data_IF_677907971034
#
_entry.id   IF_677907971034
#
_cell.length_a   1.000
_cell.length_b   1.000
_cell.length_c   1.000
_cell.angle_alpha   90.00
_cell.angle_beta   90.00
_cell.angle_gamma   90.00
#
_symmetry.space_group_name_H-M   'P 1'
#
loop_
_entity.id
_entity.type
_entity.pdbx_description
1 polymer ?
#
# COMPACT_ATOMS: atom_id res chain seq x y z
N UNK A 1 12.55 -61.69 16.95
CA UNK A 1 13.55 -62.21 18.06
C UNK A 1 13.58 -60.34 18.11
N UNK A 2 13.34 -60.24 19.83
CA UNK A 2 12.94 -59.15 20.52
C UNK A 2 11.54 -58.29 20.27
N UNK A 3 11.10 -58.08 21.40
CA UNK A 3 10.23 -57.35 22.28
C UNK A 3 10.52 -57.84 23.31
N UNK A 4 10.23 -56.94 24.53
CA UNK A 4 9.76 -55.59 24.94
C UNK A 4 9.84 -54.56 26.06
N UNK A 5 9.61 -53.64 26.45
CA UNK A 5 9.18 -53.33 27.65
C UNK A 5 8.48 -51.35 27.56
N UNK A 6 7.54 -51.48 28.11
CA UNK A 6 6.78 -50.86 29.05
C UNK A 6 7.61 -49.54 30.11
N UNK A 7 6.67 -48.83 30.26
CA UNK A 7 4.84 -48.23 30.94
C UNK A 7 5.85 -47.25 31.79
N UNK A 8 5.11 -46.02 32.40
CA UNK A 8 4.67 -45.68 33.45
C UNK A 8 4.40 -44.04 32.86
N UNK A 9 3.08 -43.16 33.38
CA UNK A 9 2.14 -43.31 33.91
C UNK A 9 2.28 -42.51 35.25
N UNK A 10 1.63 -41.19 35.75
CA UNK A 10 1.58 -40.54 37.03
C UNK A 10 2.49 -39.38 36.83
N UNK A 11 1.71 -38.24 37.21
CA UNK A 11 0.50 -37.58 37.98
C UNK A 11 0.05 -36.40 38.04
N UNK A 12 -1.53 -35.65 37.99
CA UNK A 12 -1.50 -34.39 37.94
C UNK A 12 -1.45 -34.36 39.65
N UNK A 13 -1.78 -33.24 40.02
CA UNK A 13 -2.94 -32.83 41.17
C UNK A 13 -3.82 -31.57 41.14
N UNK A 14 -4.81 -31.52 40.99
CA UNK A 14 -5.77 -30.31 41.35
C UNK A 14 -6.22 -30.49 42.86
N UNK A 15 -5.92 -29.02 43.45
CA UNK A 15 -6.82 -28.41 43.97
C UNK A 15 -6.75 -26.90 43.59
N UNK A 16 -7.59 -25.55 44.05
CA UNK A 16 -8.91 -25.56 44.47
C UNK A 16 -9.27 -24.76 45.93
N UNK A 17 -9.53 -23.41 45.45
CA UNK A 17 -10.45 -23.10 46.60
C UNK A 17 -10.71 -21.79 46.41
N UNK A 18 -12.23 -21.94 46.21
CA UNK A 18 -13.07 -20.55 46.12
C UNK A 18 -13.45 -19.61 47.41
N UNK A 19 -13.53 -18.62 47.57
CA UNK A 19 -14.66 -17.84 48.68
C UNK A 19 -14.99 -16.31 48.03
N UNK A 20 -16.15 -16.41 48.33
CA UNK A 20 -17.43 -15.39 47.83
C UNK A 20 -17.24 -14.02 48.29
N UNK A 21 -18.46 -13.30 47.93
CA UNK A 21 -17.62 -11.72 48.33
C UNK A 21 -17.82 -10.96 49.60
N UNK A 22 -17.55 -9.57 49.66
CA UNK A 22 -17.99 -9.18 50.19
C UNK A 22 -18.06 -7.01 50.06
N UNK A 23 -19.14 -6.97 49.89
CA UNK A 23 -19.96 -5.78 49.55
C UNK A 23 -18.86 -4.13 50.24
N UNK A 24 -18.72 -3.54 49.37
CA UNK A 24 -18.99 -2.25 49.76
C UNK A 24 -19.49 -1.07 48.65
N UNK A 25 -20.65 -0.86 48.17
CA UNK A 25 -20.95 0.83 47.58
C UNK A 25 -20.91 1.71 48.81
N UNK A 26 -20.17 2.57 47.73
CA UNK A 26 -20.04 4.05 48.48
C UNK A 26 -20.06 5.10 47.08
N UNK A 27 -20.95 5.36 46.65
CA UNK A 27 -21.02 6.33 45.64
C UNK A 27 -21.20 7.93 45.36
N UNK A 28 -19.95 8.33 45.26
CA UNK A 28 -19.96 9.76 44.52
C UNK A 28 -18.05 9.70 44.51
N UNK A 29 -17.79 9.71 42.89
CA UNK A 29 -16.96 10.46 42.57
C UNK A 29 -17.40 10.75 41.07
N UNK A 30 -17.80 11.79 40.31
CA UNK A 30 -17.79 12.02 38.94
C UNK A 30 -16.70 12.27 38.76
N UNK A 31 -16.02 12.01 38.07
CA UNK A 31 -15.34 12.49 36.47
C UNK A 31 -15.00 11.24 35.48
N UNK A 32 -16.01 11.44 34.83
CA UNK A 32 -15.64 11.49 33.10
C UNK A 32 -14.65 12.27 32.89
N UNK A 33 -13.91 11.33 32.19
CA UNK A 33 -13.32 11.33 30.59
C UNK A 33 -11.98 10.70 30.50
N UNK A 34 -12.33 9.50 29.66
CA UNK A 34 -11.29 8.83 28.99
C UNK A 34 -9.89 8.70 28.88
N UNK A 35 -9.63 7.39 29.49
CA UNK A 35 -8.10 7.22 29.82
C UNK A 35 -8.05 5.39 29.12
N UNK A 36 -7.64 5.31 28.20
CA UNK A 36 -7.13 4.49 27.47
C UNK A 36 -6.68 4.87 26.08
N UNK A 37 -5.42 5.64 25.99
CA UNK A 37 -4.33 5.75 25.10
C UNK A 37 -3.46 4.84 25.69
N UNK A 38 -3.52 3.92 25.16
CA UNK A 38 -1.75 2.93 25.03
C UNK A 38 -2.32 2.03 23.86
N UNK A 39 -1.84 2.47 22.67
CA UNK A 39 -0.57 2.50 22.20
C UNK A 39 -0.62 0.81 21.50
N UNK A 40 0.18 0.78 20.67
CA UNK A 40 0.45 -0.41 20.34
C UNK A 40 -0.56 -1.11 18.32
N UNK A 41 -0.39 -0.09 17.84
CA UNK A 41 -0.42 -0.31 16.25
C UNK A 41 -0.15 0.62 15.67
N UNK A 42 1.73 0.20 15.75
CA UNK A 42 2.46 0.80 14.81
C UNK A 42 2.29 0.64 13.82
N UNK A 43 1.47 1.24 12.24
CA UNK A 43 1.60 1.08 11.25
C UNK A 43 2.69 1.75 10.67
N UNK A 44 3.73 1.30 9.98
CA UNK A 44 4.71 1.78 9.08
C UNK A 44 3.96 2.12 8.11
N UNK A 45 3.05 3.12 8.17
CA UNK A 45 2.43 3.54 6.97
C UNK A 45 2.38 5.13 7.07
N UNK A 46 3.86 5.37 7.18
CA UNK A 46 3.87 7.06 6.93
C UNK A 46 3.20 7.42 5.66
N UNK A 47 2.36 8.07 6.13
CA UNK A 47 1.51 8.65 4.77
C UNK A 47 2.00 10.17 4.62
N UNK A 48 3.52 10.25 4.57
CA UNK A 48 4.15 11.11 4.52
C UNK A 48 4.55 11.79 2.69
N UNK A 49 4.13 11.07 1.70
CA UNK A 49 4.07 11.29 0.80
C UNK A 49 3.37 11.76 -0.34
N UNK A 50 1.65 11.67 0.57
CA UNK A 50 0.64 12.17 -0.10
C UNK A 50 0.85 13.99 0.31
N UNK A 51 1.46 14.87 0.27
CA UNK A 51 1.02 15.63 1.04
C UNK A 51 1.39 16.85 -0.52
N UNK A 52 2.00 16.38 -1.36
CA UNK A 52 3.19 17.55 -2.60
C UNK A 52 2.51 16.89 -4.18
N UNK A 53 1.55 15.87 -4.19
CA UNK A 53 1.14 15.65 -5.41
C UNK A 53 0.37 16.87 -6.04
N UNK A 54 0.41 17.57 -6.97
CA UNK A 54 -0.32 18.26 -7.91
C UNK A 54 -1.02 17.80 -8.79
N UNK A 55 -1.76 18.89 -9.34
CA UNK A 55 -2.82 17.80 -10.77
C UNK A 55 -1.68 17.91 -11.92
N UNK A 56 -0.87 18.59 -12.44
CA UNK A 56 0.08 18.19 -13.15
C UNK A 56 1.30 17.04 -13.01
N UNK A 57 1.50 16.90 -11.75
CA UNK A 57 2.25 15.90 -11.58
C UNK A 57 0.89 14.09 -11.93
N UNK A 58 -0.24 14.70 -11.41
CA UNK A 58 -0.95 13.16 -11.96
C UNK A 58 -1.45 13.24 -13.12
N UNK A 59 -1.52 14.23 -14.07
CA UNK A 59 -1.84 14.08 -15.63
C UNK A 59 -0.51 13.80 -16.49
N UNK A 60 0.84 14.12 -15.57
CA UNK A 60 1.82 13.14 -15.93
C UNK A 60 1.99 11.73 -15.91
N UNK A 61 1.31 11.22 -14.71
CA UNK A 61 1.30 10.01 -13.98
C UNK A 61 0.70 9.21 -15.40
N UNK A 62 -0.98 10.01 -15.35
CA UNK A 62 -1.79 9.25 -16.51
C UNK A 62 -0.99 8.79 -17.80
N UNK A 63 -0.79 10.20 -18.30
CA UNK A 63 0.09 10.13 -19.67
C UNK A 63 1.11 9.12 -19.71
N UNK A 64 2.14 8.91 -19.00
CA UNK A 64 3.24 7.86 -18.32
C UNK A 64 2.20 6.48 -18.08
N UNK A 65 1.41 6.41 -17.72
CA UNK A 65 0.79 4.92 -17.19
C UNK A 65 -0.21 4.51 -18.60
N UNK A 66 -0.05 5.60 -19.58
CA UNK A 66 -0.88 5.02 -20.86
C UNK A 66 0.43 4.35 -21.93
N UNK A 67 0.92 4.88 -22.07
CA UNK A 67 2.29 5.02 -23.01
C UNK A 67 3.78 5.70 -22.25
N UNK A 68 4.43 4.71 -21.31
CA UNK A 68 5.75 4.55 -20.44
C UNK A 68 6.78 5.41 -21.39
N UNK A 69 6.89 5.40 -22.48
CA UNK A 69 7.76 5.79 -23.59
C UNK A 69 7.12 7.05 -24.08
N UNK A 70 6.32 7.84 -23.91
CA UNK A 70 5.44 8.99 -24.33
C UNK A 70 6.93 9.78 -24.26
N UNK A 71 7.27 10.69 -25.50
CA UNK A 71 7.92 11.28 -25.12
C UNK A 71 8.19 12.97 -24.59
N UNK A 72 9.29 13.42 -23.60
CA UNK A 72 8.63 14.42 -22.62
C UNK A 72 8.40 15.60 -23.14
N UNK A 73 7.95 15.76 -24.84
CA UNK A 73 8.15 17.32 -25.39
C UNK A 73 6.55 16.94 -25.07
N UNK A 74 6.05 15.90 -25.95
CA UNK A 74 4.67 15.54 -25.58
C UNK A 74 3.88 15.51 -24.65
N UNK A 75 4.45 15.02 -23.59
CA UNK A 75 3.82 15.23 -22.23
C UNK A 75 3.85 16.81 -21.65
N UNK A 76 4.67 17.73 -22.25
CA UNK A 76 4.98 19.25 -21.96
C UNK A 76 3.83 20.05 -22.90
N UNK A 77 4.26 19.50 -24.06
CA UNK A 77 2.71 19.92 -24.44
C UNK A 77 1.45 19.79 -23.90
N UNK A 78 0.93 18.60 -23.32
CA UNK A 78 0.04 18.27 -22.73
C UNK A 78 -0.95 18.85 -21.69
N UNK A 79 0.28 19.18 -20.58
CA UNK A 79 0.57 19.49 -19.53
C UNK A 79 0.74 21.09 -19.07
N UNK A 80 0.95 21.89 -20.29
CA UNK A 80 1.36 23.12 -20.37
C UNK A 80 3.10 23.80 -19.69
N UNK A 81 3.56 22.56 -19.75
CA UNK A 81 5.11 22.70 -19.86
C UNK A 81 6.18 23.03 -20.57
N UNK A 82 7.45 23.26 -19.97
CA UNK A 82 8.55 22.86 -21.18
C UNK A 82 8.95 21.70 -20.52
N UNK A 83 9.66 20.66 -21.67
CA UNK A 83 10.27 19.73 -21.54
C UNK A 83 11.58 18.91 -20.61
N UNK A 84 12.40 20.12 -20.24
CA UNK A 84 13.17 20.21 -18.47
C UNK A 84 12.02 20.22 -17.40
N UNK A 85 10.87 20.96 -17.24
CA UNK A 85 10.14 20.91 -16.33
C UNK A 85 9.23 19.86 -15.95
N UNK A 86 8.88 18.94 -16.99
CA UNK A 86 8.14 17.64 -17.16
C UNK A 86 9.22 16.68 -16.54
N UNK A 87 10.48 16.85 -17.19
CA UNK A 87 11.30 15.99 -16.85
C UNK A 87 12.01 15.93 -15.22
N UNK A 88 12.45 17.21 -14.43
CA UNK A 88 12.39 17.55 -13.06
C UNK A 88 11.26 17.00 -12.57
N UNK A 89 10.11 16.79 -12.90
CA UNK A 89 8.80 16.25 -12.02
C UNK A 89 8.61 15.31 -12.36
N UNK A 90 9.59 14.27 -13.41
CA UNK A 90 9.26 12.67 -13.07
C UNK A 90 10.27 12.21 -12.57
N UNK A 91 11.50 13.01 -12.06
CA UNK A 91 12.63 12.90 -11.11
C UNK A 91 12.03 12.87 -10.15
N UNK A 92 11.29 13.92 -9.37
CA UNK A 92 10.95 14.20 -8.15
C UNK A 92 10.07 12.99 -7.39
N UNK A 93 9.19 12.52 -8.86
CA UNK A 93 8.42 11.45 -8.00
C UNK A 93 9.13 9.76 -8.23
N UNK A 94 9.90 9.98 -8.86
CA UNK A 94 10.73 8.43 -9.01
C UNK A 94 11.69 8.68 -7.55
N UNK A 95 12.34 9.88 -7.35
CA UNK A 95 12.81 10.31 -5.71
C UNK A 95 12.00 9.78 -4.84
N UNK A 96 10.56 10.21 -4.82
CA UNK A 96 9.57 10.08 -3.83
C UNK A 96 8.64 8.53 -3.73
N UNK A 97 9.50 7.49 -4.63
CA UNK A 97 8.60 6.26 -4.67
C UNK A 97 7.19 6.08 -5.57
N UNK A 98 7.02 7.20 -5.80
CA UNK A 98 5.22 7.27 -6.50
C UNK A 98 5.61 6.64 -7.79
N UNK A 99 7.11 6.81 -8.70
CA UNK A 99 7.15 5.85 -9.80
C UNK A 99 7.98 5.48 -8.81
N UNK A 100 8.17 3.84 -9.15
CA UNK A 100 8.99 2.74 -8.70
C UNK A 100 9.71 2.24 -9.88
N UNK A 101 9.53 2.26 -11.14
CA UNK A 101 10.17 2.41 -11.95
C UNK A 101 9.45 2.01 -13.23
N UNK A 102 9.76 2.15 -14.61
CA UNK A 102 9.38 2.02 -15.58
C UNK A 102 10.04 0.64 -16.30
N UNK A 103 9.06 -0.07 -16.58
CA UNK A 103 8.52 -1.56 -16.91
C UNK A 103 7.98 -1.18 -18.46
N UNK A 104 8.18 -3.41 -18.66
CA UNK A 104 7.52 -3.54 -19.96
C UNK A 104 6.05 -4.54 -19.47
N UNK A 105 4.79 -4.24 -19.78
CA UNK A 105 4.33 -5.25 -19.34
C UNK A 105 3.98 -7.04 -20.53
N UNK A 106 4.61 -8.15 -20.09
CA UNK A 106 4.85 -8.86 -20.68
C UNK A 106 4.00 -10.23 -20.99
N UNK A 107 3.52 -10.45 -21.72
CA UNK A 107 2.28 -11.91 -21.68
C UNK A 107 2.96 -12.72 -21.74
N UNK A 108 3.46 -13.60 -20.72
CA UNK A 108 4.04 -14.95 -20.44
C UNK A 108 3.66 -15.97 -20.87
N UNK A 109 2.37 -16.25 -20.79
CA UNK A 109 1.44 -17.45 -21.48
C UNK A 109 1.52 -17.25 -23.09
N UNK A 110 1.60 -16.15 -23.48
CA UNK A 110 2.27 -16.13 -24.68
C UNK A 110 3.92 -16.14 -25.64
N UNK A 111 4.48 -16.06 -24.13
CA UNK A 111 6.09 -16.43 -24.70
C UNK A 111 6.21 -17.53 -23.99
N UNK A 112 5.83 -18.09 -23.64
CA UNK A 112 6.29 -19.48 -23.09
C UNK A 112 5.05 -20.80 -22.63
N UNK A 113 3.96 -20.68 -23.36
CA UNK A 113 2.90 -21.35 -23.68
C UNK A 113 2.86 -21.98 -22.17
N UNK A 114 2.85 -21.66 -21.25
CA UNK A 114 2.77 -21.86 -19.56
C UNK A 114 1.57 -21.27 -19.39
N UNK A 115 0.95 -21.73 -18.56
CA UNK A 115 -0.52 -21.22 -17.51
C UNK A 115 -0.46 -20.10 -16.42
N UNK A 116 -0.89 -19.16 -16.51
CA UNK A 116 -1.31 -18.34 -15.24
C UNK A 116 -2.02 -19.20 -14.35
N UNK A 117 -1.37 -18.38 -12.87
CA UNK A 117 -1.66 -19.22 -11.95
C UNK A 117 -2.17 -18.47 -10.79
N UNK A 118 -3.02 -18.78 -9.89
CA UNK A 118 -2.82 -18.05 -8.99
C UNK A 118 -3.09 -18.91 -7.48
N UNK A 119 -1.86 -19.15 -6.99
CA UNK A 119 -1.25 -20.13 -6.02
C UNK A 119 -1.50 -19.43 -4.03
N UNK A 120 -2.83 -20.00 -3.59
CA UNK A 120 -3.01 -19.03 -2.03
C UNK A 120 -2.27 -20.27 -1.49
N UNK A 121 -1.14 -19.36 -0.57
CA UNK A 121 -0.91 -20.15 0.35
C UNK A 121 -1.61 -19.88 1.81
N UNK A 122 -1.32 -21.11 2.90
CA UNK A 122 -1.53 -20.66 4.21
C UNK A 122 -0.53 -21.09 5.02
N UNK A 123 0.70 -20.15 5.34
CA UNK A 123 1.64 -20.65 5.80
C UNK A 123 1.41 -20.48 7.86
N UNK A 124 1.86 -21.73 8.44
CA UNK A 124 1.90 -21.55 9.59
C UNK A 124 2.55 -19.61 9.97
N UNK A 125 1.81 -19.52 11.41
CA UNK A 125 2.45 -17.86 12.03
C UNK A 125 3.08 -17.81 11.93
N UNK A 126 4.49 -18.84 12.15
CA UNK A 126 5.95 -18.49 12.20
C UNK A 126 6.50 -18.20 11.32
N UNK A 127 6.07 -18.64 10.04
CA UNK A 127 6.45 -18.79 8.54
C UNK A 127 6.08 -18.17 7.63
N UNK A 128 5.06 -16.86 8.38
CA UNK A 128 4.67 -16.32 7.20
C UNK A 128 5.80 -15.26 5.89
N UNK A 129 6.50 -14.79 6.59
CA UNK A 129 7.65 -14.22 6.35
C UNK A 129 8.90 -14.91 5.40
N UNK A 130 9.50 -16.20 6.27
CA UNK A 130 10.17 -16.72 5.52
C UNK A 130 9.25 -17.68 3.75
N UNK A 131 8.13 -18.25 4.05
CA UNK A 131 7.31 -18.37 3.14
C UNK A 131 7.37 -17.01 1.77
N UNK A 132 6.94 -16.16 2.20
CA UNK A 132 6.82 -14.96 1.46
C UNK A 132 8.15 -14.48 0.86
N UNK A 133 9.10 -14.70 1.18
CA UNK A 133 10.87 -14.33 0.73
C UNK A 133 10.94 -15.63 -0.15
N UNK A 134 11.12 -16.50 0.07
CA UNK A 134 11.46 -18.04 -0.21
C UNK A 134 10.64 -18.23 -1.36
N UNK A 135 8.84 -17.22 -1.76
CA UNK A 135 8.86 -17.45 -2.73
C UNK A 135 8.43 -16.40 -3.84
N UNK A 136 8.99 -15.16 -3.27
CA UNK A 136 9.50 -13.98 -3.83
C UNK A 136 10.26 -14.45 -5.04
N UNK A 137 11.08 -15.43 -4.86
CA UNK A 137 12.25 -15.44 -5.21
C UNK A 137 12.34 -16.41 -6.69
N UNK A 138 11.35 -17.04 -6.87
CA UNK A 138 11.11 -18.24 -7.36
C UNK A 138 10.58 -17.67 -9.03
N UNK A 139 11.04 -18.39 -9.89
CA UNK A 139 10.79 -18.36 -11.36
C UNK A 139 9.65 -18.98 -11.68
N UNK A 140 8.86 -18.02 -12.64
CA UNK A 140 7.33 -18.28 -12.98
C UNK A 140 6.63 -16.97 -12.05
N UNK A 141 7.14 -16.40 -10.69
CA UNK A 141 6.40 -16.00 -9.95
C UNK A 141 6.32 -14.26 -10.56
N UNK A 142 5.13 -13.60 -10.83
CA UNK A 142 5.25 -12.32 -11.40
C UNK A 142 4.29 -11.28 -10.27
N UNK A 143 3.86 -11.95 -9.55
CA UNK A 143 3.63 -10.87 -7.74
C UNK A 143 2.95 -11.75 -7.26
N UNK A 144 3.45 -11.62 -6.05
CA UNK A 144 3.26 -11.73 -4.93
C UNK A 144 2.90 -10.51 -3.46
N UNK A 145 1.73 -10.89 -2.59
CA UNK A 145 1.30 -10.79 -1.94
C UNK A 145 1.54 -11.27 -0.36
N UNK A 146 1.53 -10.50 0.91
CA UNK A 146 0.86 -11.06 1.87
C UNK A 146 -0.48 -10.31 2.16
N UNK A 147 -1.19 -11.37 2.85
CA UNK A 147 -2.48 -10.77 3.27
C UNK A 147 -2.45 -10.30 4.40
N UNK A 148 -3.50 -9.46 5.19
CA UNK A 148 -3.27 -8.95 6.58
C UNK A 148 -3.22 -10.02 7.70
N UNK A 149 -3.95 -11.23 7.11
CA UNK A 149 -4.42 -12.72 7.78
C UNK A 149 -3.23 -13.45 7.34
N UNK A 150 -2.19 -13.01 7.15
CA UNK A 150 -1.04 -14.05 7.11
C UNK A 150 -0.94 -14.95 5.95
N UNK A 151 -2.26 -15.06 4.95
CA UNK A 151 -2.02 -15.71 3.48
C UNK A 151 -0.78 -14.93 2.54
N UNK A 152 -0.34 -16.25 1.91
CA UNK A 152 0.43 -15.35 1.01
C UNK A 152 -0.11 -16.00 -0.57
N UNK A 153 -0.59 -14.97 -1.31
CA UNK A 153 -1.20 -14.85 -2.95
C UNK A 153 -0.32 -14.69 -3.73
N UNK A 154 0.16 -15.67 -4.37
CA UNK A 154 1.35 -15.84 -5.15
C UNK A 154 0.47 -15.42 -7.04
N UNK A 155 0.82 -14.64 -8.08
CA UNK A 155 0.68 -15.11 -9.46
C UNK A 155 1.46 -14.92 -10.01
N UNK A 156 1.43 -16.80 -10.67
CA UNK A 156 2.51 -16.55 -11.22
C UNK A 156 1.91 -17.72 -12.48
N UNK A 157 2.89 -17.29 -13.85
CA UNK A 157 2.89 -18.12 -14.80
C UNK A 157 3.60 -19.70 -14.98
N UNK A 158 3.18 -21.09 -14.54
CA UNK A 158 3.72 -22.22 -14.75
C UNK A 158 3.44 -23.10 -15.50
N UNK A 159 4.12 -24.45 -15.87
CA UNK A 159 3.39 -25.48 -15.96
C UNK A 159 2.65 -26.26 -15.78
N UNK A 160 1.21 -26.34 -16.09
CA UNK A 160 0.31 -26.82 -15.55
C UNK A 160 0.69 -28.39 -14.46
N UNK A 161 1.48 -29.34 -15.48
CA UNK A 161 1.70 -30.64 -14.85
C UNK A 161 2.77 -30.25 -13.78
N UNK A 162 3.21 -29.25 -13.16
CA UNK A 162 4.44 -29.36 -12.65
C UNK A 162 4.32 -28.42 -10.90
N UNK A 163 2.74 -27.76 -10.99
CA UNK A 163 2.54 -26.81 -10.28
C UNK A 163 2.81 -27.63 -8.56
N UNK A 164 2.68 -28.62 -8.47
CA UNK A 164 2.87 -29.69 -7.20
C UNK A 164 4.45 -29.59 -7.09
N UNK A 165 4.80 -30.08 -7.88
CA UNK A 165 6.52 -30.33 -7.96
C UNK A 165 7.46 -29.11 -7.77
N UNK A 166 6.85 -27.64 -8.52
CA UNK A 166 7.31 -26.65 -7.98
C UNK A 166 6.99 -25.96 -6.60
N UNK A 167 6.14 -26.12 -6.16
CA UNK A 167 5.76 -25.98 -4.76
C UNK A 167 6.82 -26.88 -3.76
N UNK A 168 6.67 -28.63 -3.93
CA UNK A 168 7.61 -29.23 -2.97
C UNK A 168 9.11 -28.39 -3.25
N UNK A 169 9.87 -28.37 -4.23
CA UNK A 169 10.97 -28.23 -4.79
C UNK A 169 11.14 -26.94 -3.49
N UNK A 170 10.84 -25.76 -3.99
CA UNK A 170 11.49 -24.65 -3.83
C UNK A 170 10.53 -24.10 -2.20
N UNK A 171 9.82 -24.51 -1.74
CA UNK A 171 9.11 -24.60 -0.18
C UNK A 171 9.17 -25.85 0.49
N UNK A 172 9.44 -25.65 1.98
CA UNK A 172 8.90 -26.96 2.66
C UNK A 172 7.63 -26.60 3.11
N UNK A 173 6.84 -27.81 2.49
CA UNK A 173 5.58 -27.84 2.65
C UNK A 173 5.17 -27.72 4.49
N UNK A 174 5.86 -28.29 5.09
CA UNK A 174 5.68 -28.27 6.25
C UNK A 174 5.71 -26.97 6.97
N UNK A 175 5.72 -25.94 6.42
CA UNK A 175 5.59 -24.86 6.93
C UNK A 175 4.12 -24.15 6.35
N UNK A 176 3.69 -25.25 5.61
CA UNK A 176 2.51 -24.34 5.36
C UNK A 176 1.05 -25.63 6.12
N UNK A 177 0.06 -25.06 6.33
CA UNK A 177 -1.26 -25.61 7.36
C UNK A 177 -2.30 -26.25 5.65
N UNK A 178 -1.65 -25.44 4.69
CA UNK A 178 -2.94 -25.77 3.14
C UNK A 178 -2.34 -24.90 2.16
N UNK A 179 -2.35 -25.29 1.11
CA UNK A 179 -2.61 -24.11 -0.44
C UNK A 179 -4.00 -24.64 -1.14
N UNK A 180 -4.38 -23.56 -1.79
CA UNK A 180 -5.25 -23.44 -3.00
C UNK A 180 -4.23 -23.12 -4.24
N UNK A 181 -4.42 -24.10 -5.59
CA UNK A 181 -4.16 -23.17 -6.83
C UNK A 181 -5.41 -23.45 -7.86
N UNK A 182 -5.40 -22.18 -8.09
CA UNK A 182 -6.56 -22.01 -9.04
C UNK A 182 -5.67 -21.43 -10.99
N UNK A 183 -5.99 -22.14 -11.79
CA UNK A 183 -5.76 -21.64 -13.20
C UNK A 183 -6.95 -20.50 -13.44
N UNK A 184 -5.89 -20.21 -14.05
CA UNK A 184 -6.31 -18.51 -14.24
C UNK A 184 -6.97 -18.72 -15.84
N UNK A 185 -7.96 -18.40 -16.73
CA UNK A 185 -8.67 -18.49 -17.79
C UNK A 185 -8.28 -16.74 -18.41
N UNK A 186 -7.68 -15.86 -17.39
CA UNK A 186 -6.90 -14.37 -17.99
C UNK A 186 -6.74 -13.98 -17.01
N UNK A 187 -5.64 -13.27 -17.33
CA UNK A 187 -4.73 -12.26 -16.14
C UNK A 187 -4.83 -11.06 -17.05
N UNK A 188 -4.92 -10.07 -16.37
CA UNK A 188 -4.86 -8.60 -17.00
C UNK A 188 -4.32 -7.47 -15.82
N UNK A 189 -2.92 -7.58 -16.28
CA UNK A 189 -2.22 -6.47 -15.37
C UNK A 189 -2.90 -4.88 -15.87
N UNK A 190 -3.27 -4.13 -14.93
CA UNK A 190 -3.53 -2.54 -15.15
C UNK A 190 -3.13 -1.92 -14.17
N UNK A 191 -2.21 -0.94 -14.53
CA UNK A 191 -1.74 0.00 -13.87
C UNK A 191 -2.65 1.00 -14.03
N UNK A 192 -3.26 1.50 -12.51
CA UNK A 192 -4.76 2.80 -12.37
C UNK A 192 -3.91 3.38 -11.35
N UNK A 193 -3.76 5.05 -11.99
CA UNK A 193 -3.64 5.73 -11.52
C UNK A 193 -5.21 6.30 -11.03
N UNK A 194 -5.86 6.23 -9.68
CA UNK A 194 -6.96 6.54 -9.07
C UNK A 194 -6.78 7.55 -8.66
N UNK A 195 -6.98 8.63 -9.36
CA UNK A 195 -7.41 9.90 -8.85
C UNK A 195 -8.38 10.22 -7.74
N UNK A 196 -8.81 9.33 -7.17
CA UNK A 196 -9.98 8.98 -5.83
C UNK A 196 -8.90 8.99 -4.55
N UNK A 197 -8.91 10.35 -4.63
CA UNK A 197 -8.16 10.19 -2.98
C UNK A 197 -7.24 11.89 -3.12
N UNK A 198 -7.55 12.79 -4.49
CA UNK A 198 -6.83 14.01 -4.42
C UNK A 198 -8.11 14.91 -3.89
N UNK A 199 -8.59 15.46 -2.37
CA UNK A 199 -8.98 16.20 -2.55
C UNK A 199 -8.29 17.69 -2.25
N UNK A 200 -7.65 18.37 -3.46
CA UNK A 200 -6.72 19.37 -2.97
C UNK A 200 -7.47 20.95 -1.73
N UNK A 201 -7.01 20.85 -0.85
CA UNK A 201 -7.49 21.67 0.14
C UNK A 201 -7.20 23.39 -0.35
N UNK A 202 -8.33 24.29 -0.08
CA UNK A 202 -8.41 25.48 -0.57
C UNK A 202 -7.63 26.19 0.36
N UNK A 203 -6.00 26.82 0.34
CA UNK A 203 -5.50 26.94 1.67
C UNK A 203 -6.05 28.46 2.41
N UNK A 204 -7.08 28.84 2.30
CA UNK A 204 -7.55 29.54 2.72
C UNK A 204 -8.70 29.03 4.27
N UNK A 205 -9.87 28.34 3.02
CA UNK A 205 -10.76 27.77 3.97
C UNK A 205 -10.51 26.15 3.79
N UNK A 206 -9.49 26.29 3.41
CA UNK A 206 -9.82 24.33 3.90
C UNK A 206 -10.72 23.27 3.16
N UNK A 207 -11.50 24.00 2.28
CA UNK A 207 -12.61 22.86 1.58
C UNK A 207 -11.71 22.34 0.48
N UNK A 208 -12.22 20.69 0.52
CA UNK A 208 -11.86 20.31 -1.21
C UNK A 208 -12.20 21.21 -2.06
N UNK A 209 -10.83 21.54 -3.04
CA UNK A 209 -11.08 21.93 -4.37
C UNK A 209 -11.74 20.66 -5.90
N UNK A 210 -12.90 20.44 -5.61
CA UNK A 210 -13.47 19.95 -6.64
C UNK A 210 -13.61 20.39 -7.84
N UNK A 211 -13.14 19.64 -8.99
CA UNK A 211 -13.15 20.52 -10.51
C UNK A 211 -11.95 21.72 -10.55
N UNK A 212 -12.26 22.47 -11.85
CA UNK A 212 -10.89 23.26 -11.81
C UNK A 212 -10.89 24.57 -10.87
N UNK A 213 -9.97 24.21 -9.99
CA UNK A 213 -9.86 25.33 -8.78
C UNK A 213 -9.33 26.80 -9.67
N UNK A 214 -8.92 27.46 -8.62
CA UNK A 214 -8.14 28.69 -9.30
C UNK A 214 -6.79 28.52 -8.36
N UNK A 215 -5.74 28.56 -9.40
CA UNK A 215 -4.31 28.70 -8.94
C UNK A 215 -3.77 30.06 -8.81
N UNK A 216 -2.71 30.19 -7.94
CA UNK A 216 -1.55 31.70 -8.27
C UNK A 216 -0.38 31.46 -7.60
N UNK A 217 0.13 31.83 -7.80
CA UNK A 217 1.91 31.80 -7.26
C UNK A 217 2.08 32.96 -6.85
N UNK A 218 2.37 32.65 -5.13
CA UNK A 218 2.45 33.38 -4.51
C UNK A 218 3.13 33.52 -3.59
N UNK A 219 4.58 34.05 -3.68
CA UNK A 219 5.77 34.50 -2.60
C UNK A 219 6.80 33.02 -3.51
N UNK A 220 6.37 32.79 -4.45
CA UNK A 220 7.22 31.96 -5.31
C UNK A 220 6.56 30.56 -5.23
N UNK A 221 5.91 30.36 -4.72
CA UNK A 221 4.86 28.80 -4.52
C UNK A 221 3.64 29.07 -5.00
N UNK A 222 3.13 27.87 -5.61
CA UNK A 222 1.80 27.86 -5.98
C UNK A 222 1.03 27.49 -5.36
N UNK A 223 -0.37 28.30 -5.30
CA UNK A 223 -1.42 28.08 -4.17
C UNK A 223 -2.62 27.86 -4.77
N UNK A 224 -3.32 26.81 -4.22
CA UNK A 224 -4.15 26.22 -4.95
C UNK A 224 -5.65 27.00 -3.55
N UNK A 225 -6.93 27.33 -4.64
CA UNK A 225 -8.27 27.85 -4.04
C UNK A 225 -9.29 27.20 -4.92
N UNK A 226 -10.41 27.04 -3.70
CA UNK A 226 -11.77 26.48 -4.36
C UNK A 226 -11.94 27.32 -5.33
N UNK A 227 -12.22 29.00 -5.04
CA UNK A 227 -12.41 30.13 -5.73
C UNK A 227 -11.92 31.13 -6.14
N UNK A 228 -12.24 32.47 -7.14
CA UNK A 228 -11.51 33.83 -7.01
C UNK A 228 -11.45 34.36 -5.60
N UNK A 229 -12.67 34.54 -4.98
CA UNK A 229 -12.97 35.23 -3.68
C UNK A 229 -11.67 34.79 -2.84
N UNK A 230 -11.57 33.46 -2.64
CA UNK A 230 -9.99 32.66 -1.77
C UNK A 230 -8.25 33.31 -2.20
N UNK A 231 -8.19 32.96 -3.54
CA UNK A 231 -7.34 33.54 -4.44
C UNK A 231 -6.99 35.43 -3.78
N UNK A 232 -8.10 35.98 -4.14
CA UNK A 232 -7.68 37.39 -3.83
C UNK A 232 -8.01 37.29 -1.87
N UNK A 233 -8.51 37.26 -1.38
CA UNK A 233 -8.31 37.30 0.04
C UNK A 233 -7.01 36.69 0.72
N UNK A 234 -6.16 35.79 -0.17
CA UNK A 234 -4.78 35.13 0.62
C UNK A 234 -3.66 36.24 -0.16
N UNK A 235 -4.05 36.60 -1.58
CA UNK A 235 -3.08 37.66 -2.20
C UNK A 235 -3.16 39.27 -1.47
N UNK A 236 -4.40 39.50 -1.24
CA UNK A 236 -4.34 40.74 -0.50
C UNK A 236 -3.38 40.81 1.18
N UNK A 237 -3.88 39.43 1.56
CA UNK A 237 -3.07 39.13 2.78
C UNK A 237 -1.73 39.13 3.02
N UNK A 238 -1.21 38.66 2.24
CA UNK A 238 0.43 37.90 1.76
C UNK A 238 0.85 39.85 1.48
N UNK A 239 0.66 40.42 0.66
CA UNK A 239 1.02 41.94 0.43
C UNK A 239 1.01 42.58 1.53
N UNK A 240 -0.17 42.50 2.23
CA UNK A 240 0.14 43.38 3.59
C UNK A 240 1.24 42.99 4.37
N UNK A 241 1.13 41.89 4.68
CA UNK A 241 2.27 41.24 5.35
C UNK A 241 3.44 41.89 4.76
N UNK A 242 3.73 41.92 3.74
CA UNK A 242 5.54 42.11 2.87
C UNK A 242 5.72 43.74 3.34
N UNK A 243 4.43 44.42 2.94
CA UNK A 243 4.70 46.05 3.19
C UNK A 243 4.65 46.45 4.62
N UNK A 244 4.22 45.56 5.53
CA UNK A 244 4.56 45.53 7.25
C UNK A 244 5.86 45.62 7.34
N UNK A 245 6.87 44.04 6.56
CA UNK A 245 8.12 43.76 6.69
C UNK A 245 9.43 44.67 6.29
N UNK A 246 8.92 45.44 4.94
CA UNK A 246 9.69 46.72 4.44
C UNK A 246 9.74 48.09 5.48
#
# INVERSE_FOLDING_TARGET
>A
MWAPSKRDEKNVPLEGKTTKPTSLCDPRDDHRTDRTRDTLFSFPFELDGMRDLDETDLEILELLTEDGRRPYKEIADHVGLTPPAVSDRIARLEEQGIIQGFTIDVDREKLRGETATLVELEPAPAAVGDVYRATAELEGVEAIYEGMDGRVLVHATLSTDDIRSWLETELDLSDLEGYDVTLLSRSDRRVGVSAAGFALECVVCGKEVTGDGVTATVGGEVKTFCCPSCEDRYVSRYESHQDALD
#
